data_IF_166202531068
#
_entry.id   IF_166202531068
#
_cell.length_a   1.000
_cell.length_b   1.000
_cell.length_c   1.000
_cell.angle_alpha   90.00
_cell.angle_beta   90.00
_cell.angle_gamma   90.00
#
_symmetry.space_group_name_H-M   'P 1'
#
loop_
_entity.id
_entity.type
_entity.pdbx_description
1 polymer ?
#
# COMPACT_ATOMS: atom_id res chain seq x y z
N UNK A 1 29.98 -22.38 1.11
CA UNK A 1 30.54 -21.00 0.23
C UNK A 1 30.21 -20.17 -0.97
N UNK A 2 29.87 -19.52 -1.20
CA UNK A 2 28.90 -18.70 -2.46
C UNK A 2 29.69 -19.18 -3.88
N UNK A 3 28.83 -19.21 -4.64
CA UNK A 3 28.78 -19.53 -6.14
C UNK A 3 29.57 -18.23 -6.80
N UNK A 4 29.03 -17.20 -6.54
CA UNK A 4 29.44 -15.91 -7.22
C UNK A 4 29.56 -14.80 -6.21
N UNK A 5 30.28 -13.83 -6.08
CA UNK A 5 30.81 -12.98 -5.73
C UNK A 5 29.46 -11.55 -6.03
N UNK A 6 28.85 -11.30 -7.23
CA UNK A 6 27.75 -10.52 -7.13
C UNK A 6 26.74 -11.01 -8.48
N UNK A 7 25.42 -11.20 -7.97
CA UNK A 7 24.39 -11.90 -8.83
C UNK A 7 23.55 -10.63 -8.78
N UNK A 8 22.69 -10.52 -10.09
CA UNK A 8 21.76 -9.57 -10.60
C UNK A 8 20.56 -10.53 -10.79
N UNK A 9 19.41 -9.92 -10.56
CA UNK A 9 18.12 -10.51 -10.88
C UNK A 9 17.12 -9.18 -11.37
N UNK A 10 16.57 -9.21 -12.33
CA UNK A 10 16.18 -8.22 -13.12
C UNK A 10 14.90 -8.50 -13.64
N UNK A 11 13.59 -7.89 -13.21
CA UNK A 11 12.53 -7.84 -13.68
C UNK A 11 11.51 -6.63 -13.58
N UNK A 12 10.35 -6.48 -14.02
CA UNK A 12 9.15 -5.43 -14.05
C UNK A 12 8.35 -5.68 -12.80
N UNK A 13 8.76 -7.02 -12.12
CA UNK A 13 7.68 -7.21 -10.72
C UNK A 13 6.79 -6.53 -10.69
N UNK A 14 5.88 -6.57 -11.50
CA UNK A 14 4.54 -5.68 -11.49
C UNK A 14 2.97 -6.92 -11.56
N UNK A 15 2.49 -7.25 -10.34
CA UNK A 15 3.03 -6.75 -9.22
C UNK A 15 4.21 -7.93 -8.59
N UNK A 16 4.97 -7.84 -7.35
CA UNK A 16 5.76 -9.00 -7.15
C UNK A 16 5.09 -10.25 -6.32
N UNK A 17 5.47 -11.52 -7.13
CA UNK A 17 4.64 -12.70 -6.25
C UNK A 17 5.60 -14.11 -6.07
N UNK A 18 5.48 -14.93 -5.96
CA UNK A 18 6.04 -15.78 -4.94
C UNK A 18 7.23 -16.19 -6.03
N UNK A 19 7.06 -16.50 -7.50
CA UNK A 19 8.30 -16.80 -8.21
C UNK A 19 9.03 -15.75 -8.11
N UNK A 20 8.75 -15.06 -7.85
CA UNK A 20 10.05 -13.38 -8.31
C UNK A 20 10.43 -13.34 -6.82
N UNK A 21 9.90 -13.67 -5.60
CA UNK A 21 10.67 -14.12 -4.59
C UNK A 21 11.52 -15.18 -3.74
N UNK A 22 10.80 -16.64 -4.71
CA UNK A 22 11.70 -17.84 -4.64
C UNK A 22 12.85 -17.24 -5.87
N UNK A 23 13.26 -16.47 -6.28
CA UNK A 23 14.05 -16.58 -7.99
C UNK A 23 15.01 -15.55 -7.05
N UNK A 24 14.45 -14.65 -6.20
CA UNK A 24 15.78 -13.52 -5.61
C UNK A 24 16.22 -14.53 -3.97
N UNK A 25 15.26 -15.37 -3.65
CA UNK A 25 15.99 -16.09 -2.59
C UNK A 25 17.20 -16.74 -2.99
N UNK A 26 16.82 -17.54 -4.41
CA UNK A 26 18.15 -18.59 -5.35
C UNK A 26 19.12 -17.69 -5.26
N UNK A 27 19.14 -16.44 -5.60
CA UNK A 27 20.06 -15.57 -5.97
C UNK A 27 21.00 -15.05 -4.69
N UNK A 28 20.44 -14.84 -3.42
CA UNK A 28 20.70 -14.34 -2.57
C UNK A 28 21.23 -15.80 -1.85
N UNK A 29 21.17 -17.26 -1.86
CA UNK A 29 21.97 -18.08 -1.68
C UNK A 29 23.15 -18.50 -1.96
N UNK A 30 23.29 -18.07 -3.60
CA UNK A 30 24.42 -18.41 -3.82
C UNK A 30 25.21 -17.45 -4.52
N UNK A 31 25.10 -16.43 -3.84
CA UNK A 31 26.02 -14.99 -4.37
C UNK A 31 26.29 -14.17 -2.72
N UNK A 32 27.50 -13.56 -2.59
CA UNK A 32 28.10 -12.82 -1.95
C UNK A 32 26.91 -11.47 -1.42
N UNK A 33 26.69 -10.75 -2.82
CA UNK A 33 26.12 -9.68 -3.20
C UNK A 33 25.19 -9.84 -4.04
N UNK A 34 23.70 -9.62 -4.08
CA UNK A 34 22.70 -9.63 -4.89
C UNK A 34 22.14 -8.49 -5.28
N UNK A 35 21.99 -7.54 -6.79
CA UNK A 35 21.53 -6.90 -6.74
C UNK A 35 20.10 -6.79 -7.44
N UNK A 36 18.88 -6.54 -6.63
CA UNK A 36 17.24 -6.98 -7.45
C UNK A 36 17.22 -5.33 -8.47
N UNK A 37 17.24 -5.41 -9.78
CA UNK A 37 16.48 -4.26 -10.36
C UNK A 37 15.49 -4.59 -10.74
N UNK A 38 14.22 -3.69 -10.17
CA UNK A 38 12.88 -3.17 -10.55
C UNK A 38 13.17 -2.11 -11.89
N UNK A 39 12.82 -2.38 -13.56
CA UNK A 39 12.63 -2.17 -14.15
C UNK A 39 10.99 -1.82 -14.47
N UNK A 40 10.65 -0.27 -14.80
CA UNK A 40 8.95 -0.42 -14.33
C UNK A 40 9.09 1.04 -15.91
N UNK A 41 7.87 0.50 -16.23
CA UNK A 41 7.56 1.97 -17.44
C UNK A 41 6.67 2.68 -17.05
N UNK A 42 6.52 4.11 -17.04
CA UNK A 42 5.39 4.80 -16.89
C UNK A 42 4.68 4.72 -17.59
N UNK A 43 4.31 3.92 -18.09
CA UNK A 43 2.38 3.44 -18.47
C UNK A 43 2.14 2.67 -17.75
N UNK A 44 2.70 1.90 -16.80
CA UNK A 44 2.25 0.59 -15.35
C UNK A 44 1.91 1.08 -14.59
N UNK A 45 0.56 0.44 -13.54
CA UNK A 45 -0.33 1.22 -13.09
C UNK A 45 0.39 1.35 -11.71
N UNK A 46 1.51 0.57 -11.74
CA UNK A 46 2.18 0.35 -10.25
C UNK A 46 3.60 1.08 -10.24
N UNK A 47 3.79 2.63 -9.79
CA UNK A 47 5.19 2.76 -9.88
C UNK A 47 6.36 1.81 -9.00
N UNK A 48 6.97 2.46 -9.96
CA UNK A 48 8.24 1.27 -9.29
C UNK A 48 8.68 1.76 -8.31
N UNK A 49 8.79 2.94 -7.50
CA UNK A 49 8.67 3.01 -6.00
C UNK A 49 8.01 1.99 -5.11
N UNK A 50 7.07 1.56 -5.16
CA UNK A 50 5.97 0.88 -4.45
C UNK A 50 6.38 -0.66 -4.72
N UNK A 51 6.66 -0.83 -5.67
CA UNK A 51 7.21 -2.14 -6.61
C UNK A 51 8.70 -2.56 -5.30
N UNK A 52 9.85 -1.70 -5.52
CA UNK A 52 11.04 -1.57 -4.53
C UNK A 52 10.41 -1.37 -3.05
N UNK A 53 9.47 -0.31 -2.74
CA UNK A 53 9.39 -0.54 -1.15
C UNK A 53 8.83 -2.22 -0.58
N UNK A 54 8.00 -2.66 -1.59
CA UNK A 54 7.80 -4.01 -1.09
C UNK A 54 8.61 -5.31 -1.22
N UNK A 55 9.19 -5.10 -2.00
CA UNK A 55 10.54 -5.84 -2.00
C UNK A 55 11.53 -6.11 -1.28
N UNK A 56 12.01 -4.31 -0.77
CA UNK A 56 12.79 -3.97 -0.07
C UNK A 56 12.32 -4.89 1.83
N UNK A 57 11.28 -4.56 1.95
CA UNK A 57 10.41 -4.89 3.45
C UNK A 57 10.15 -6.21 3.01
N UNK A 58 10.07 -7.42 2.23
CA UNK A 58 9.97 -8.98 2.25
C UNK A 58 11.27 -9.42 2.45
N UNK A 59 12.41 -8.87 1.97
CA UNK A 59 13.99 -9.25 2.04
C UNK A 59 14.73 -8.39 2.72
N UNK A 60 13.75 -7.61 3.45
CA UNK A 60 14.95 -6.60 4.74
C UNK A 60 15.75 -7.37 5.67
N UNK A 61 15.44 -8.70 5.73
CA UNK A 61 16.60 -9.25 6.69
C UNK A 61 17.92 -9.93 5.85
N UNK A 62 18.15 -10.36 4.44
CA UNK A 62 18.68 -10.88 3.63
C UNK A 62 19.98 -10.08 3.39
N UNK A 63 20.97 -10.80 4.03
CA UNK A 63 22.47 -10.01 3.59
C UNK A 63 23.02 -9.88 2.22
N UNK A 64 23.81 -9.06 1.94
CA UNK A 64 24.20 -8.50 0.84
C UNK A 64 23.42 -8.38 -0.26
N UNK A 65 21.54 -7.87 0.13
CA UNK A 65 20.71 -8.08 -0.72
C UNK A 65 20.19 -6.19 -0.85
N UNK A 66 20.18 -5.94 -2.06
CA UNK A 66 20.19 -4.77 -2.35
C UNK A 66 19.37 -4.40 -3.77
N UNK A 67 17.77 -3.89 -3.16
CA UNK A 67 16.60 -3.50 -4.37
C UNK A 67 16.82 -1.92 -4.78
N UNK A 68 16.94 -2.13 -6.39
CA UNK A 68 16.58 -0.73 -6.74
C UNK A 68 15.65 -0.71 -8.22
N UNK A 69 15.24 0.22 -8.43
CA UNK A 69 14.63 0.75 -9.63
C UNK A 69 14.74 1.92 -10.23
N UNK A 70 14.26 1.91 -11.69
CA UNK A 70 14.55 2.52 -12.52
C UNK A 70 13.18 2.56 -13.55
N UNK A 71 13.12 3.53 -14.92
CA UNK A 71 12.20 3.49 -15.51
C UNK A 71 12.71 3.29 -16.61
N UNK A 72 12.29 2.25 -17.14
CA UNK A 72 12.24 1.79 -18.70
C UNK A 72 11.46 1.53 -19.51
N UNK A 73 11.30 3.14 -20.42
CA UNK A 73 10.12 3.23 -21.29
C UNK A 73 10.40 2.71 -22.63
N UNK A 74 11.21 1.85 -22.82
CA UNK A 74 11.74 1.40 -24.34
C UNK A 74 10.92 -0.38 -24.42
N UNK A 75 10.23 -0.07 -25.83
CA UNK A 75 9.53 -1.44 -25.79
C UNK A 75 10.53 -2.44 -26.05
N UNK A 76 10.20 -3.69 -25.71
CA UNK A 76 11.15 -4.97 -25.98
C UNK A 76 11.34 -5.17 -27.45
N UNK A 77 12.64 -5.39 -27.92
CA UNK A 77 12.84 -5.80 -29.30
C UNK A 77 13.69 -7.16 -29.49
N UNK A 78 13.39 -8.38 -29.25
CA UNK A 78 14.88 -9.53 -29.04
C UNK A 78 15.66 -9.40 -30.11
N UNK A 79 15.54 -9.31 -30.98
CA UNK A 79 15.91 -9.12 -32.63
C UNK A 79 17.06 -8.00 -32.77
N UNK A 80 16.21 -6.88 -31.90
CA UNK A 80 17.09 -5.59 -32.10
C UNK A 80 18.49 -5.34 -31.61
N UNK A 81 19.93 -5.36 -31.88
CA UNK A 81 20.92 -5.16 -30.81
C UNK A 81 20.89 -3.87 -30.44
N UNK A 82 20.18 -2.75 -30.92
CA UNK A 82 20.51 -1.17 -30.46
C UNK A 82 19.10 -1.25 -29.55
N UNK A 83 17.86 -1.59 -29.69
CA UNK A 83 17.08 -1.59 -28.51
C UNK A 83 17.91 -2.53 -27.12
N UNK A 84 18.15 -3.77 -27.05
CA UNK A 84 19.12 -4.53 -26.01
C UNK A 84 20.30 -3.93 -25.28
N UNK A 85 20.64 -2.82 -26.02
CA UNK A 85 21.64 -1.77 -26.07
C UNK A 85 20.94 -0.42 -24.99
N UNK A 86 19.79 -0.30 -25.15
CA UNK A 86 18.88 0.76 -24.48
C UNK A 86 18.70 -0.02 -23.43
N UNK A 87 17.78 -1.18 -23.29
CA UNK A 87 17.62 -1.85 -22.03
C UNK A 87 19.20 -1.97 -20.70
N UNK A 88 20.27 -2.49 -21.23
CA UNK A 88 21.50 -2.64 -21.18
C UNK A 88 21.57 -1.17 -20.29
N UNK A 89 21.68 -0.45 -21.58
CA UNK A 89 22.26 1.36 -20.57
C UNK A 89 21.54 1.52 -19.01
N UNK A 90 20.23 1.33 -19.37
CA UNK A 90 19.45 1.34 -17.70
C UNK A 90 20.17 0.19 -16.74
N UNK A 91 20.46 -0.97 -16.95
CA UNK A 91 20.62 -1.58 -16.45
C UNK A 91 21.76 -1.71 -15.81
N UNK A 92 22.92 -0.81 -16.87
CA UNK A 92 24.59 -0.73 -16.31
C UNK A 92 24.07 0.81 -14.92
N UNK A 93 23.42 1.57 -15.52
CA UNK A 93 22.90 3.05 -14.62
C UNK A 93 22.60 2.54 -13.26
N UNK A 94 21.62 1.41 -13.04
CA UNK A 94 21.21 0.94 -11.67
C UNK A 94 22.79 0.14 -11.43
N UNK A 95 23.60 -0.83 -11.46
CA UNK A 95 24.62 -1.38 -10.69
C UNK A 95 25.68 -0.29 -10.74
N UNK A 96 25.91 0.60 -11.74
CA UNK A 96 26.62 2.16 -11.50
C UNK A 96 25.91 2.84 -9.96
N UNK A 97 24.94 2.84 -9.57
CA UNK A 97 24.26 3.27 -8.53
C UNK A 97 24.73 2.20 -7.37
N UNK A 98 24.64 0.91 -7.35
CA UNK A 98 25.00 -0.27 -6.71
C UNK A 98 26.41 0.19 -6.04
N UNK A 99 27.41 0.39 -7.21
CA UNK A 99 28.73 0.57 -6.70
C UNK A 99 28.83 2.19 -5.63
N UNK A 100 27.81 3.03 -6.02
CA UNK A 100 28.14 4.18 -5.21
C UNK A 100 27.79 3.73 -4.11
N UNK A 101 26.23 3.09 -3.80
CA UNK A 101 25.97 2.82 -2.19
C UNK A 101 27.30 1.60 -1.60
N UNK A 102 27.60 0.81 -2.13
CA UNK A 102 28.65 0.07 -1.56
C UNK A 102 30.22 0.62 -1.57
N UNK A 103 30.08 1.88 -1.71
CA UNK A 103 31.63 2.42 -1.82
C UNK A 103 32.76 1.68 -2.73
N UNK A 104 32.39 1.05 -3.48
CA UNK A 104 33.13 -0.33 -4.27
C UNK A 104 32.99 -0.24 -5.53
N UNK A 105 33.59 0.24 -6.81
CA UNK A 105 33.63 0.31 -7.81
C UNK A 105 33.79 -1.34 -8.12
N UNK A 106 33.50 -2.29 -7.80
CA UNK A 106 33.95 -3.30 -7.99
C UNK A 106 31.84 -4.18 -8.22
N UNK A 107 31.28 -3.47 -7.37
CA UNK A 107 29.79 -3.46 -7.31
C UNK A 107 29.00 -3.48 -8.71
N UNK A 108 29.61 -2.18 -9.54
CA UNK A 108 28.89 -2.14 -10.96
C UNK A 108 29.36 -3.38 -11.69
N UNK A 109 30.29 -4.37 -11.66
CA UNK A 109 30.07 -5.81 -12.38
C UNK A 109 29.50 -6.96 -11.85
N UNK A 110 29.09 -7.79 -12.22
CA UNK A 110 28.00 -8.87 -12.05
C UNK A 110 28.75 -10.14 -12.84
N UNK A 111 28.66 -11.11 -11.84
CA UNK A 111 29.48 -12.40 -12.56
C UNK A 111 28.26 -13.53 -12.73
N UNK A 112 27.40 -13.19 -12.40
CA UNK A 112 26.05 -14.04 -12.61
C UNK A 112 24.61 -13.19 -12.73
N UNK A 113 23.95 -13.68 -13.87
CA UNK A 113 22.71 -13.40 -13.99
C UNK A 113 21.72 -14.24 -13.54
N UNK A 114 20.99 -14.42 -12.70
CA UNK A 114 19.43 -15.34 -12.03
C UNK A 114 17.97 -14.92 -12.76
N UNK A 115 17.41 -15.58 -13.93
CA UNK A 115 16.22 -15.27 -14.05
C UNK A 115 15.30 -16.41 -14.33
N UNK A 116 14.23 -16.30 -14.70
CA UNK A 116 13.02 -17.31 -14.94
C UNK A 116 12.85 -17.35 -16.47
N UNK A 117 13.40 -16.49 -16.92
CA UNK A 117 13.05 -16.37 -18.38
C UNK A 117 14.14 -16.28 -19.31
N UNK A 118 13.80 -16.64 -20.94
CA UNK A 118 15.38 -17.03 -21.92
C UNK A 118 16.04 -15.64 -22.05
N UNK A 119 15.45 -14.45 -21.50
CA UNK A 119 16.00 -12.77 -21.74
C UNK A 119 17.43 -13.14 -20.77
N UNK A 120 17.53 -14.43 -20.30
CA UNK A 120 18.56 -14.11 -19.45
C UNK A 120 20.05 -14.46 -19.90
N UNK A 121 20.02 -15.15 -20.85
CA UNK A 121 21.22 -16.05 -21.78
C UNK A 121 21.53 -14.22 -22.44
N UNK A 122 20.77 -13.73 -22.92
CA UNK A 122 21.31 -12.68 -23.89
C UNK A 122 21.75 -11.57 -23.05
N UNK A 123 21.22 -11.15 -21.94
CA UNK A 123 21.67 -10.13 -20.68
C UNK A 123 22.68 -10.45 -20.20
N UNK A 124 23.24 -11.79 -19.50
CA UNK A 124 24.41 -12.63 -18.99
C UNK A 124 25.43 -12.16 -20.38
N UNK A 125 25.53 -12.64 -21.25
CA UNK A 125 26.40 -12.80 -22.37
C UNK A 125 26.98 -10.97 -22.52
N UNK A 126 25.54 -10.20 -22.46
CA UNK A 126 25.86 -8.74 -22.63
C UNK A 126 26.96 -8.28 -21.27
N UNK A 127 26.60 -8.41 -20.30
CA UNK A 127 27.04 -8.34 -18.82
C UNK A 127 28.75 -8.66 -18.41
N UNK A 128 28.36 -9.85 -19.44
CA UNK A 128 30.32 -10.78 -19.23
C UNK A 128 29.71 -11.37 -18.36
N UNK A 129 29.05 -12.15 -17.80
CA UNK A 129 28.03 -12.92 -16.24
C UNK A 129 27.75 -14.28 -17.00
N UNK A 130 27.74 -14.63 -16.22
CA UNK A 130 26.91 -16.65 -16.39
C UNK A 130 25.51 -16.53 -15.84
N UNK A 131 24.54 -17.04 -17.11
CA UNK A 131 23.10 -17.30 -16.64
C UNK A 131 23.12 -18.39 -15.83
N UNK A 132 21.75 -18.00 -15.02
CA UNK A 132 21.34 -18.97 -13.77
C UNK A 132 20.00 -19.12 -13.96
N UNK A 133 19.44 -20.14 -14.31
CA UNK A 133 18.24 -20.41 -14.30
C UNK A 133 17.80 -20.63 -13.41
N UNK A 134 16.18 -20.29 -13.06
CA UNK A 134 15.47 -20.55 -11.81
C UNK A 134 14.13 -20.47 -12.14
N UNK A 135 13.48 -21.86 -12.27
CA UNK A 135 12.28 -22.29 -12.15
C UNK A 135 11.55 -21.73 -13.50
N UNK A 136 12.27 -22.26 -14.25
CA UNK A 136 12.24 -21.58 -16.19
C UNK A 136 10.56 -21.97 -16.48
N UNK A 137 10.37 -23.55 -15.97
CA UNK A 137 8.78 -23.75 -16.47
C UNK A 137 7.83 -23.52 -15.34
N UNK A 138 8.12 -23.05 -14.36
CA UNK A 138 7.44 -22.60 -13.36
C UNK A 138 6.87 -23.46 -12.28
N UNK A 139 7.39 -24.69 -12.37
CA UNK A 139 7.04 -26.00 -11.57
C UNK A 139 6.61 -25.89 -9.94
N UNK A 140 7.82 -25.29 -9.41
CA UNK A 140 7.69 -24.86 -7.99
C UNK A 140 6.31 -23.73 -7.83
N UNK A 141 6.55 -22.32 -8.60
CA UNK A 141 5.42 -21.61 -8.38
C UNK A 141 4.57 -20.92 -9.46
N UNK A 142 3.24 -21.65 -9.60
CA UNK A 142 2.76 -21.54 -10.47
C UNK A 142 1.81 -20.01 -10.91
N UNK A 143 3.03 -19.23 -10.95
CA UNK A 143 1.87 -18.01 -10.48
C UNK A 143 3.12 -17.00 -12.15
N UNK A 144 2.17 -15.94 -12.44
CA UNK A 144 2.54 -14.81 -12.84
C UNK A 144 2.48 -13.67 -12.94
N UNK A 145 3.19 -12.72 -12.79
CA UNK A 145 2.76 -11.63 -13.14
C UNK A 145 1.34 -10.79 -14.08
N UNK A 146 1.19 -11.43 -15.14
CA UNK A 146 -0.05 -11.22 -15.88
C UNK A 146 -1.11 -12.23 -15.55
N UNK A 147 -0.98 -13.43 -14.43
CA UNK A 147 -2.42 -14.37 -13.51
C UNK A 147 -2.70 -13.48 -12.46
N UNK A 148 -1.49 -12.78 -11.90
CA UNK A 148 -2.16 -11.39 -10.96
C UNK A 148 -2.79 -10.53 -11.34
N UNK A 149 -2.69 -9.96 -12.17
CA UNK A 149 -3.10 -8.94 -12.75
C UNK A 149 -4.38 -8.61 -13.68
N UNK A 150 -4.65 -10.17 -13.94
CA UNK A 150 -6.14 -10.86 -14.47
C UNK A 150 -6.76 -10.92 -13.73
N UNK A 151 -6.55 -11.74 -12.54
CA UNK A 151 -7.36 -11.89 -11.43
C UNK A 151 -6.08 -11.89 -9.95
N UNK A 152 -6.35 -10.74 -9.31
CA UNK A 152 -5.38 -10.42 -8.20
C UNK A 152 -6.06 -11.41 -7.17
N UNK A 153 -8.04 -11.49 -7.23
CA UNK A 153 -8.39 -12.54 -6.21
C UNK A 153 -7.79 -14.02 -6.10
N UNK A 154 -8.15 -14.54 -7.17
CA UNK A 154 -7.58 -15.76 -7.83
C UNK A 154 -6.28 -16.19 -7.17
N UNK A 155 -4.99 -15.09 -7.38
CA UNK A 155 -3.60 -14.62 -7.01
C UNK A 155 -3.46 -14.48 -5.62
N UNK A 156 -3.95 -14.27 -5.03
CA UNK A 156 -4.15 -13.39 -3.13
C UNK A 156 -2.93 -14.18 -2.54
N UNK A 157 -2.62 -14.88 -2.33
CA UNK A 157 -2.34 -15.91 -1.55
C UNK A 157 -0.74 -16.30 -2.02
N UNK A 158 -0.64 -15.84 -3.61
CA UNK A 158 0.98 -15.87 -3.98
C UNK A 158 1.65 -14.70 -3.46
N UNK A 159 0.93 -13.41 -3.46
CA UNK A 159 1.31 -12.35 -2.94
C UNK A 159 2.37 -12.42 -1.83
N UNK A 160 3.16 -11.71 -1.57
CA UNK A 160 4.06 -11.23 -0.05
C UNK A 160 3.01 -10.59 0.80
N UNK A 161 3.28 -10.77 1.92
CA UNK A 161 2.57 -9.51 3.12
C UNK A 161 2.93 -8.44 2.42
N UNK A 162 3.84 -7.72 2.40
CA UNK A 162 4.14 -6.12 1.60
C UNK A 162 3.34 -5.86 0.44
N UNK A 163 3.41 -6.87 -0.56
CA UNK A 163 2.91 -6.48 -1.66
C UNK A 163 1.27 -6.52 -1.35
N UNK A 164 0.44 -7.56 -0.15
CA UNK A 164 -0.79 -7.45 -0.17
C UNK A 164 -0.97 -6.10 0.51
N UNK A 165 -0.37 -5.50 1.41
CA UNK A 165 -0.77 -4.56 2.07
C UNK A 165 -0.67 -3.11 0.99
N UNK A 166 0.16 -3.25 -0.02
CA UNK A 166 0.23 -1.96 -0.51
C UNK A 166 -0.74 -2.35 -1.99
N UNK A 167 -1.58 -3.37 -2.35
CA UNK A 167 -2.24 -3.60 -3.14
C UNK A 167 -3.67 -3.58 -2.82
N UNK A 168 -4.21 -4.05 -1.64
CA UNK A 168 -5.55 -4.13 -0.66
C UNK A 168 -6.07 -2.82 -1.17
N UNK A 169 -7.22 -3.12 -1.81
CA UNK A 169 -8.44 -1.90 -1.97
C UNK A 169 -8.97 -1.60 0.00
N UNK A 170 -8.37 -0.55 -0.13
CA UNK A 170 -9.49 -0.13 1.17
C UNK A 170 -10.62 0.63 0.81
N UNK A 171 -11.28 0.54 1.56
CA UNK A 171 -12.81 1.52 1.44
C UNK A 171 -13.16 1.66 2.56
N UNK A 172 -13.09 3.23 3.02
CA UNK A 172 -12.91 3.64 3.98
C UNK A 172 -14.11 4.74 4.55
N UNK A 173 -14.99 4.33 5.50
CA UNK A 173 -16.19 5.18 5.99
C UNK A 173 -15.61 6.69 6.89
N UNK A 174 -15.92 7.40 6.37
CA UNK A 174 -15.88 8.79 7.00
C UNK A 174 -16.93 9.66 6.97
N UNK A 175 -17.07 10.30 8.54
CA UNK A 175 -17.95 11.27 9.12
C UNK A 175 -18.37 12.39 10.26
N UNK A 176 -18.59 12.80 10.54
CA UNK A 176 -19.06 13.87 11.38
C UNK A 176 -19.97 12.23 12.47
N UNK A 177 -19.31 12.62 13.94
CA UNK A 177 -20.45 11.97 14.91
C UNK A 177 -21.65 11.38 15.15
N UNK A 178 -22.13 10.64 15.19
CA UNK A 178 -23.84 9.95 15.20
C UNK A 178 -23.96 10.11 13.59
N UNK A 179 -23.16 9.88 12.64
CA UNK A 179 -23.37 9.72 11.50
C UNK A 179 -23.72 8.32 10.61
N UNK A 180 -23.36 7.65 11.14
CA UNK A 180 -24.07 6.12 11.03
C UNK A 180 -22.62 5.08 10.95
N UNK A 181 -21.04 6.15 10.89
CA UNK A 181 -19.85 5.06 9.99
C UNK A 181 -19.82 3.62 10.25
N UNK A 182 -19.19 3.52 11.66
CA UNK A 182 -19.67 1.94 12.12
C UNK A 182 -20.44 1.21 11.79
N UNK A 183 -22.08 1.54 11.84
CA UNK A 183 -23.09 0.93 11.22
C UNK A 183 -22.74 0.22 9.88
N UNK A 184 -22.44 1.30 9.31
CA UNK A 184 -22.68 1.34 7.49
C UNK A 184 -21.00 0.67 7.13
N UNK A 185 -19.81 0.41 8.11
CA UNK A 185 -18.59 0.07 7.85
C UNK A 185 -18.67 -1.36 7.85
N UNK A 186 -19.49 -1.80 9.29
CA UNK A 186 -19.64 -3.26 9.70
C UNK A 186 -20.54 -3.88 8.46
N UNK A 187 -21.82 -3.30 8.00
CA UNK A 187 -22.47 -4.13 6.89
C UNK A 187 -21.95 -4.30 5.73
N UNK A 188 -21.22 -2.83 5.22
CA UNK A 188 -20.36 -3.31 4.08
C UNK A 188 -19.10 -4.89 3.91
N UNK A 189 -18.08 -4.59 5.35
CA UNK A 189 -17.67 -5.68 5.78
C UNK A 189 -18.04 -6.88 5.68
N UNK A 190 -19.28 -7.27 5.95
CA UNK A 190 -20.04 -8.32 5.97
C UNK A 190 -20.57 -8.74 4.45
N UNK A 191 -21.30 -7.72 3.91
CA UNK A 191 -21.68 -7.94 2.61
C UNK A 191 -20.53 -7.98 1.05
N UNK A 192 -19.61 -7.44 1.63
CA UNK A 192 -18.21 -7.37 0.69
C UNK A 192 -17.37 -9.02 1.11
N UNK A 193 -17.44 -9.29 2.16
CA UNK A 193 -16.68 -10.76 2.51
C UNK A 193 -15.42 -10.53 3.18
N UNK A 194 -15.27 -9.05 3.71
CA UNK A 194 -14.03 -7.90 3.72
C UNK A 194 -13.37 -8.16 4.95
N UNK A 195 -12.57 -8.64 5.43
CA UNK A 195 -12.34 -7.82 6.97
C UNK A 195 -12.40 -6.29 7.53
N UNK A 196 -12.97 -5.94 8.71
CA UNK A 196 -13.47 -5.12 8.69
C UNK A 196 -12.49 -4.07 10.17
N UNK A 197 -12.09 -3.13 10.25
CA UNK A 197 -11.05 -2.38 10.80
C UNK A 197 -11.72 -1.42 11.69
N UNK A 198 -11.98 -1.19 12.89
CA UNK A 198 -12.51 -0.38 13.81
C UNK A 198 -11.88 1.26 13.81
N UNK A 199 -12.73 2.41 14.08
CA UNK A 199 -12.26 3.78 14.77
C UNK A 199 -10.95 3.38 16.27
N UNK A 200 -9.75 3.75 15.91
CA UNK A 200 -9.17 3.80 17.11
C UNK A 200 -9.07 4.85 18.17
N UNK A 201 -9.76 6.33 17.58
CA UNK A 201 -9.64 7.18 18.25
C UNK A 201 -10.28 6.73 19.54
N UNK A 202 -12.02 6.48 19.33
CA UNK A 202 -13.02 6.09 20.64
C UNK A 202 -11.52 5.43 21.62
N UNK A 203 -10.49 4.53 21.89
CA UNK A 203 -10.50 3.47 22.21
C UNK A 203 -8.75 4.42 22.56
N UNK A 204 -8.40 5.01 22.08
CA UNK A 204 -7.60 6.03 22.89
C UNK A 204 -8.29 7.55 23.81
N UNK A 205 -9.15 8.00 23.27
CA UNK A 205 -9.95 8.83 24.24
C UNK A 205 -10.51 7.92 25.21
N UNK A 206 -10.48 6.92 25.51
CA UNK A 206 -11.06 5.97 26.58
C UNK A 206 -9.83 5.49 27.12
N UNK A 207 -8.73 5.30 26.55
CA UNK A 207 -7.56 5.33 27.38
C UNK A 207 -6.34 6.44 27.85
N UNK A 208 -6.76 7.68 27.38
CA UNK A 208 -6.59 9.14 27.85
C UNK A 208 -7.82 9.31 28.94
N UNK A 209 -8.77 9.02 29.44
CA UNK A 209 -9.72 9.35 29.97
C UNK A 209 -9.52 8.49 31.10
N UNK A 210 -9.11 7.05 30.93
CA UNK A 210 -8.76 6.38 32.07
C UNK A 210 -7.37 7.11 32.86
N UNK A 211 -6.02 7.46 32.35
CA UNK A 211 -5.53 7.91 32.58
C UNK A 211 -5.41 9.13 33.68
N UNK A 212 -6.43 9.78 32.65
CA UNK A 212 -6.53 10.96 33.56
C UNK A 212 -7.38 11.12 34.83
N UNK A 213 -8.26 10.01 34.79
CA UNK A 213 -9.08 9.90 36.59
C UNK A 213 -8.10 9.05 37.27
N UNK A 214 -7.36 8.29 37.04
CA UNK A 214 -6.18 8.01 37.85
C UNK A 214 -5.63 8.92 38.85
N UNK A 215 -5.54 10.29 38.25
CA UNK A 215 -5.15 11.44 38.89
C UNK A 215 -5.92 12.68 39.36
N UNK A 216 -7.38 12.46 38.95
CA UNK A 216 -8.39 13.09 38.88
C UNK A 216 -9.52 12.29 39.21
N UNK A 217 -10.10 11.52 39.80
CA UNK A 217 -11.57 10.80 39.94
C UNK A 217 -12.34 11.60 39.44
N UNK A 218 -12.66 12.61 39.42
CA UNK A 218 -13.54 13.22 38.92
C UNK A 218 -13.30 13.94 37.04
N UNK A 219 -12.46 13.77 36.75
CA UNK A 219 -12.22 14.30 35.33
C UNK A 219 -13.10 13.30 34.52
N UNK A 220 -13.48 14.22 33.54
CA UNK A 220 -14.40 14.37 32.27
C UNK A 220 -13.95 14.26 30.81
N UNK A 221 -14.92 13.86 30.09
CA UNK A 221 -14.72 14.17 28.47
C UNK A 221 -14.25 15.63 28.29
N UNK A 222 -15.45 16.41 28.91
CA UNK A 222 -14.89 17.69 28.11
C UNK A 222 -13.40 18.57 28.95
N UNK A 223 -12.72 17.53 30.06
CA UNK A 223 -11.56 18.67 30.97
C UNK A 223 -10.39 17.98 29.96
N UNK A 224 -10.75 16.80 28.89
CA UNK A 224 -9.43 16.37 28.26
C UNK A 224 -8.33 17.51 27.57
N UNK A 225 -6.94 17.15 27.73
CA UNK A 225 -6.59 18.42 26.90
C UNK A 225 -5.61 17.95 26.06
N UNK A 226 -6.37 17.89 24.48
CA UNK A 226 -5.61 17.37 23.08
C UNK A 226 -4.53 17.78 22.62
N UNK A 227 -3.49 16.93 22.21
CA UNK A 227 -2.35 17.90 21.40
C UNK A 227 -2.04 17.05 20.58
N UNK A 228 -1.48 17.57 19.24
CA UNK A 228 -0.77 17.04 18.16
C UNK A 228 -0.28 15.79 18.11
N UNK A 229 0.36 15.02 19.23
CA UNK A 229 0.55 14.03 19.74
C UNK A 229 -0.34 12.95 19.58
N UNK A 230 -1.40 13.38 20.36
CA UNK A 230 -2.17 12.51 20.32
C UNK A 230 -3.25 11.92 18.90
N UNK A 231 -3.28 12.92 18.35
CA UNK A 231 -3.27 12.99 16.59
C UNK A 231 -2.61 12.07 15.44
N UNK A 232 -1.26 11.82 15.92
CA UNK A 232 -0.36 11.57 15.12
C UNK A 232 -0.35 10.01 15.74
N UNK A 233 -0.35 9.60 17.27
CA UNK A 233 -0.84 8.41 17.41
C UNK A 233 -1.80 7.46 17.46
N UNK A 234 -3.22 8.43 17.18
CA UNK A 234 -4.39 8.07 16.59
C UNK A 234 -4.20 7.35 14.65
N UNK A 235 -3.53 8.15 14.37
CA UNK A 235 -3.46 8.19 12.89
C UNK A 235 -2.17 7.29 13.11
N UNK A 236 -1.08 7.25 13.44
CA UNK A 236 -0.02 5.78 13.46
C UNK A 236 -1.03 4.55 13.66
N UNK A 237 -1.32 4.50 14.53
CA UNK A 237 -1.93 3.03 15.39
C UNK A 237 -3.44 2.89 14.69
N UNK A 238 -4.12 3.89 14.08
CA UNK A 238 -5.05 3.41 12.65
C UNK A 238 -4.83 2.52 11.34
N UNK A 239 -3.56 3.12 11.18
CA UNK A 239 -2.55 2.89 9.83
C UNK A 239 -2.30 1.11 10.35
N UNK A 240 -1.42 1.18 11.56
CA UNK A 240 -0.86 -0.12 11.99
C UNK A 240 -2.23 -0.96 11.89
N UNK A 241 -3.19 -1.03 12.86
CA UNK A 241 -4.21 -1.98 12.52
C UNK A 241 -5.05 -1.99 11.11
N UNK A 242 -4.58 -1.16 10.16
CA UNK A 242 -5.41 -1.50 8.81
C UNK A 242 -4.42 -2.26 8.40
N UNK A 243 -3.17 -1.74 8.07
CA UNK A 243 -2.25 -3.00 7.54
C UNK A 243 -2.32 -4.53 8.71
N UNK A 244 -2.42 -4.68 9.41
CA UNK A 244 -2.77 -5.91 10.24
C UNK A 244 -3.75 -6.98 10.03
N UNK A 245 -5.00 -5.69 9.15
CA UNK A 245 -6.02 -6.59 9.09
C UNK A 245 -6.16 -6.96 7.59
N UNK A 246 -5.41 -6.64 6.94
CA UNK A 246 -5.06 -7.18 5.56
C UNK A 246 -4.83 -8.59 5.49
N UNK A 247 -5.74 -9.53 5.09
CA UNK A 247 -6.34 -11.05 4.82
C UNK A 247 -6.70 -11.37 3.34
N UNK A 248 -7.20 -10.15 2.56
CA UNK A 248 -7.60 -10.10 1.56
C UNK A 248 -7.49 -9.06 0.69
N UNK A 249 -8.02 -9.13 -0.95
CA UNK A 249 -8.07 -7.95 -1.60
C UNK A 249 -8.71 -6.79 -0.98
N UNK A 250 -9.99 -6.80 -0.47
CA UNK A 250 -10.38 -5.51 -0.10
C UNK A 250 -10.26 -5.93 1.71
N UNK A 251 -10.63 -4.32 2.17
CA UNK A 251 -10.82 -4.21 2.99
C UNK A 251 -11.75 -2.85 3.46
N UNK A 252 -12.57 -3.19 4.40
CA UNK A 252 -13.31 -1.75 4.77
C UNK A 252 -12.93 -1.19 6.53
N UNK A 253 -12.64 0.28 6.73
CA UNK A 253 -12.12 0.56 7.36
C UNK A 253 -13.29 1.88 7.97
N UNK A 254 -13.43 1.54 9.69
CA UNK A 254 -14.47 2.67 10.39
C UNK A 254 -13.35 3.76 10.29
N UNK A 255 -13.19 5.07 9.73
CA UNK A 255 -11.86 5.85 9.63
C UNK A 255 -10.47 5.16 9.02
N UNK A 256 -9.76 6.25 8.98
CA UNK A 256 -8.25 5.96 8.42
C UNK A 256 -7.16 6.86 9.12
N UNK A 257 -6.10 6.94 9.04
CA UNK A 257 -5.38 7.82 9.68
C UNK A 257 -5.32 9.56 9.09
N UNK A 258 -5.81 9.10 7.66
CA UNK A 258 -6.09 10.53 7.29
C UNK A 258 -7.24 11.41 8.25
N UNK A 259 -8.43 10.74 8.22
CA UNK A 259 -9.79 11.35 8.86
C UNK A 259 -8.94 11.79 10.72
N UNK A 260 -7.68 11.30 10.95
CA UNK A 260 -7.44 12.58 12.05
C UNK A 260 -7.16 13.59 12.19
N UNK A 261 -6.90 14.19 10.92
CA UNK A 261 -6.28 15.23 10.83
C UNK A 261 -7.85 15.90 10.44
N UNK A 262 -8.75 15.62 10.06
CA UNK A 262 -9.82 16.64 10.64
C UNK A 262 -10.43 16.34 12.11
N UNK A 263 -9.93 15.50 12.66
CA UNK A 263 -10.19 15.16 13.90
C UNK A 263 -9.64 16.57 14.90
N UNK A 264 -8.07 16.35 14.67
CA UNK A 264 -7.10 17.03 15.06
C UNK A 264 -8.13 18.75 14.75
N UNK A 265 -8.02 19.23 13.51
CA UNK A 265 -8.34 20.30 13.19
C UNK A 265 -10.21 21.09 13.99
N UNK A 266 -10.82 19.93 14.46
CA UNK A 266 -12.00 20.19 15.77
C UNK A 266 -11.21 20.75 17.02
N UNK A 267 -10.36 19.67 17.33
CA UNK A 267 -10.05 19.69 18.93
C UNK A 267 -8.81 21.02 19.34
N UNK A 268 -7.92 20.91 18.06
CA UNK A 268 -6.73 22.23 18.21
C UNK A 268 -7.05 23.43 17.29
N UNK A 269 -8.27 23.37 16.45
CA UNK A 269 -8.46 24.99 16.34
C UNK A 269 -8.49 25.18 14.94
N UNK A 270 -7.21 24.30 14.19
CA UNK A 270 -6.38 24.42 13.20
C UNK A 270 -5.95 23.16 11.96
N UNK A 271 -5.86 23.55 11.28
CA UNK A 271 -5.97 22.35 10.08
C UNK A 271 -4.17 21.82 10.29
N UNK A 272 -3.94 20.66 10.72
CA UNK A 272 -2.81 19.62 11.29
C UNK A 272 -2.51 18.78 10.12
N UNK A 273 -2.20 19.22 8.51
CA UNK A 273 -1.69 17.95 7.62
C UNK A 273 -0.53 17.46 8.24
N UNK A 274 0.30 17.61 9.68
CA UNK A 274 1.46 16.95 9.92
C UNK A 274 0.98 16.04 10.94
N UNK A 275 -0.51 15.76 10.99
CA UNK A 275 -0.92 14.49 12.01
C UNK A 275 -0.68 13.37 10.93
N UNK A 276 -0.78 13.33 9.43
CA UNK A 276 -1.08 12.11 9.02
C UNK A 276 -0.05 12.28 7.68
N UNK A 277 1.32 12.58 7.50
CA UNK A 277 1.67 12.40 6.20
C UNK A 277 2.13 11.55 5.62
N UNK A 278 2.07 10.60 5.81
CA UNK A 278 1.82 9.01 4.99
C UNK A 278 1.00 8.48 4.69
N UNK A 279 -0.64 9.13 4.48
CA UNK A 279 -1.33 8.61 5.13
C UNK A 279 -1.72 7.42 3.30
N UNK A 280 -2.35 5.66 3.48
CA UNK A 280 -2.49 5.66 2.87
C UNK A 280 -3.81 6.17 1.79
N UNK A 281 -3.33 5.96 0.06
CA UNK A 281 -4.95 6.47 -0.83
C UNK A 281 -5.51 5.37 -0.61
N UNK A 282 -6.79 5.58 -0.36
CA UNK A 282 -7.80 4.49 -0.44
C UNK A 282 -7.98 4.04 -2.19
N UNK A 283 -8.96 3.30 -2.33
CA UNK A 283 -9.87 3.07 -3.46
C UNK A 283 -11.01 3.89 -3.51
N UNK A 284 -11.53 3.99 -2.04
CA UNK A 284 -12.76 5.17 -1.81
C UNK A 284 -12.85 5.51 -0.60
N UNK A 285 -13.50 6.54 -0.68
CA UNK A 285 -13.96 7.08 0.80
C UNK A 285 -15.72 7.08 0.32
N UNK A 286 -16.06 6.88 1.56
CA UNK A 286 -17.35 7.27 1.38
C UNK A 286 -17.79 8.21 2.61
N UNK A 287 -18.56 9.21 2.70
CA UNK A 287 -19.01 10.23 3.74
C UNK A 287 -20.13 10.03 3.68
N UNK A 288 -20.47 9.91 5.31
CA UNK A 288 -21.87 9.83 5.55
C UNK A 288 -22.48 11.30 6.25
N UNK A 289 -23.69 11.28 5.32
CA UNK A 289 -24.22 12.54 5.52
C UNK A 289 -24.97 12.74 6.91
N UNK A 290 -24.89 13.50 7.69
CA UNK A 290 -25.71 14.10 9.07
C UNK A 290 -26.59 14.53 8.27
N UNK A 291 -27.19 14.57 7.59
CA UNK A 291 -28.89 14.92 7.23
C UNK A 291 -30.11 14.21 7.50
N UNK A 292 -30.83 14.08 8.54
CA UNK A 292 -31.67 13.39 8.31
C UNK A 292 -31.69 11.84 9.60
N UNK A 293 -30.24 11.93 9.96
CA UNK A 293 -29.86 11.43 11.30
C UNK A 293 -29.89 12.00 12.36
N UNK A 294 -30.62 11.15 13.49
CA UNK A 294 -30.47 11.25 14.74
C UNK A 294 -29.60 11.20 15.06
N UNK A 295 -28.95 12.58 16.32
CA UNK A 295 -27.57 12.34 17.49
C UNK A 295 -27.86 11.32 17.96
N UNK A 296 -27.62 10.39 18.59
CA UNK A 296 -27.22 9.72 19.81
C UNK A 296 -26.00 10.28 20.66
N UNK A 297 -26.75 10.34 21.79
CA UNK A 297 -25.78 10.67 23.26
C UNK A 297 -25.91 9.44 23.74
N UNK A 298 -24.45 8.73 23.53
CA UNK A 298 -23.98 7.89 24.48
C UNK A 298 -23.07 8.01 25.71
N UNK A 299 -22.81 9.62 26.18
CA UNK A 299 -21.85 10.24 27.30
C UNK A 299 -20.58 10.36 26.72
N UNK A 300 -19.81 9.75 25.41
CA UNK A 300 -18.73 10.54 24.38
C UNK A 300 -18.71 11.25 23.69
N UNK A 301 -20.28 11.80 23.17
CA UNK A 301 -20.18 12.49 21.71
C UNK A 301 -20.72 14.04 21.95
N UNK A 302 -19.51 15.13 21.96
CA UNK A 302 -20.47 16.15 22.67
C UNK A 302 -20.49 17.17 20.87
N UNK A 303 -20.49 16.41 20.06
CA UNK A 303 -20.15 17.67 18.67
C UNK A 303 -21.59 17.59 17.70
N UNK A 304 -22.78 17.04 18.44
CA UNK A 304 -23.94 17.94 17.85
C UNK A 304 -23.69 18.76 16.96
N UNK A 305 -23.60 20.11 17.54
CA UNK A 305 -24.24 21.36 16.69
C UNK A 305 -23.04 21.41 15.65
N UNK A 306 -21.74 20.27 15.91
CA UNK A 306 -20.80 20.39 15.06
C UNK A 306 -20.33 19.96 13.92
N UNK A 307 -22.07 18.60 13.42
CA UNK A 307 -21.96 17.86 12.58
C UNK A 307 -21.84 18.68 11.34
N UNK A 308 -22.45 19.68 11.00
CA UNK A 308 -22.42 20.57 9.81
C UNK A 308 -21.66 20.67 9.09
N UNK A 309 -20.65 21.41 10.18
CA UNK A 309 -18.87 21.77 9.63
C UNK A 309 -18.34 20.48 9.45
N UNK A 310 -18.47 19.34 10.50
CA UNK A 310 -17.25 18.18 10.18
C UNK A 310 -17.38 17.70 8.80
N UNK A 311 -19.09 17.67 8.27
CA UNK A 311 -19.22 16.95 7.33
C UNK A 311 -18.49 17.72 6.23
N UNK A 312 -18.60 19.51 6.40
CA UNK A 312 -17.93 20.21 4.96
C UNK A 312 -16.25 20.17 4.99
N UNK A 313 -15.87 19.72 6.48
CA UNK A 313 -14.40 19.50 6.20
C UNK A 313 -13.96 18.06 5.62
N UNK A 314 -14.64 17.12 6.38
CA UNK A 314 -14.61 16.02 5.08
C UNK A 314 -14.51 16.11 3.89
N UNK A 315 -15.59 17.15 3.21
CA UNK A 315 -16.07 17.11 1.89
C UNK A 315 -14.93 17.55 1.74
N UNK A 316 -14.27 18.77 1.61
CA UNK A 316 -13.33 20.11 1.69
C UNK A 316 -11.70 19.19 1.19
N UNK A 317 -11.80 18.21 2.22
CA UNK A 317 -10.51 17.67 2.37
C UNK A 317 -10.36 16.26 1.28
N UNK A 318 -11.85 15.45 1.38
CA UNK A 318 -11.61 14.44 0.42
C UNK A 318 -11.27 15.05 -0.99
N UNK A 319 -12.07 16.20 -1.35
CA UNK A 319 -11.90 16.99 -2.38
C UNK A 319 -10.87 17.27 -3.15
N UNK A 320 -9.66 18.00 -1.75
CA UNK A 320 -8.21 18.51 -2.15
C UNK A 320 -7.62 17.37 -2.06
N UNK A 321 -7.60 16.24 -1.35
CA UNK A 321 -6.40 14.85 -2.38
C UNK A 321 -6.81 13.97 -3.24
N UNK A 322 -8.12 14.51 -4.07
CA UNK A 322 -8.38 13.44 -5.78
C UNK A 322 -7.83 12.30 -5.23
N UNK A 323 -9.04 11.91 -4.03
CA UNK A 323 -9.05 10.19 -4.31
C UNK A 323 -10.83 9.82 -4.31
N UNK A 324 -11.02 9.00 -4.67
CA UNK A 324 -12.31 8.93 -4.96
C UNK A 324 -13.48 8.86 -3.67
N UNK A 325 -14.28 9.43 -3.92
CA UNK A 325 -15.21 9.00 -2.49
C UNK A 325 -16.69 9.88 -3.52
N UNK A 326 -17.54 9.30 -2.16
CA UNK A 326 -19.28 9.16 -2.38
C UNK A 326 -19.84 9.50 -1.13
N UNK A 327 -20.46 11.16 -1.29
CA UNK A 327 -21.08 11.34 -0.17
C UNK A 327 -22.43 10.04 0.17
N UNK A 328 -22.97 9.66 0.93
CA UNK A 328 -24.27 8.55 1.22
C UNK A 328 -25.22 9.45 1.90
N UNK A 329 -26.47 9.10 1.83
CA UNK A 329 -27.41 10.22 2.15
C UNK A 329 -29.00 8.92 2.69
N UNK A 330 -29.99 9.55 2.97
CA UNK A 330 -31.05 8.83 3.13
C UNK A 330 -31.16 8.16 4.22
N UNK A 331 -31.93 7.03 4.54
CA UNK A 331 -32.06 5.78 4.94
C UNK A 331 -30.95 4.90 5.64
N UNK A 332 -30.63 3.72 5.98
CA UNK A 332 -29.29 2.80 6.58
C UNK A 332 -29.73 2.08 5.39
N UNK A 333 -30.65 1.62 5.07
CA UNK A 333 -30.84 0.61 3.26
C UNK A 333 -30.68 1.58 1.81
N UNK A 334 -30.56 2.76 1.89
CA UNK A 334 -30.75 3.33 1.10
C UNK A 334 -28.83 3.72 1.12
N UNK A 335 -28.12 3.94 2.37
CA UNK A 335 -26.68 4.64 2.35
C UNK A 335 -26.10 3.13 2.06
N UNK A 336 -26.57 2.02 2.58
CA UNK A 336 -26.41 0.89 1.99
C UNK A 336 -25.71 0.20 0.70
N UNK A 337 -27.06 0.41 0.46
CA UNK A 337 -27.08 0.25 -1.53
C UNK A 337 -25.86 1.73 -2.39
N UNK A 338 -26.61 2.55 -2.22
CA UNK A 338 -25.45 3.38 -2.58
C UNK A 338 -23.78 3.38 -2.33
N UNK A 339 -23.48 2.97 -1.47
CA UNK A 339 -21.69 2.36 -1.11
C UNK A 339 -21.71 1.38 -1.33
N UNK A 340 -22.68 0.11 -1.39
CA UNK A 340 -22.22 -0.95 -2.17
C UNK A 340 -22.09 -1.21 -3.87
N UNK A 341 -22.57 -0.06 -4.51
CA UNK A 341 -22.56 0.05 -5.57
C UNK A 341 -21.47 1.15 -5.97
N UNK A 342 -21.35 2.38 -5.43
CA UNK A 342 -19.84 2.40 -4.96
C UNK A 342 -18.66 1.97 -4.85
N UNK A 343 -18.50 0.89 -3.82
CA UNK A 343 -17.65 0.17 -3.72
C UNK A 343 -17.16 -1.28 -4.97
N UNK A 344 -18.69 -1.64 -5.73
CA UNK A 344 -18.00 -2.48 -6.65
C UNK A 344 -17.23 -1.35 -7.60
N UNK A 345 -17.81 -0.32 -8.42
CA UNK A 345 -16.99 0.41 -8.78
C UNK A 345 -15.26 0.22 -8.67
N UNK A 346 -15.54 1.26 -7.38
CA UNK A 346 -14.45 1.35 -7.24
C UNK A 346 -13.18 0.27 -6.97
N UNK A 347 -13.58 -0.73 -6.43
CA UNK A 347 -12.83 -2.50 -6.76
C UNK A 347 -12.54 -2.49 -7.63
N UNK A 348 -13.37 -2.68 -8.94
CA UNK A 348 -13.11 -2.37 -10.41
C UNK A 348 -12.43 -1.84 -10.91
N UNK A 349 -12.25 -0.46 -10.40
CA UNK A 349 -11.07 0.82 -10.99
C UNK A 349 -9.55 0.24 -10.55
N UNK A 350 -9.46 -0.15 -9.39
CA UNK A 350 -8.66 -0.03 -8.03
C UNK A 350 -7.74 -1.60 -9.03
N UNK A 351 -8.47 -2.48 -9.34
CA UNK A 351 -8.09 -3.89 -9.82
C UNK A 351 -7.25 -3.89 -11.83
N UNK A 352 -7.97 -2.49 -12.02
CA UNK A 352 -7.99 -1.92 -13.37
C UNK A 352 -5.98 -2.13 -13.91
N UNK A 353 -5.66 -2.87 -14.09
CA UNK A 353 -3.84 -2.62 -14.50
C UNK A 353 -3.62 -2.48 -16.02
N UNK A 354 -2.51 -1.89 -16.27
CA UNK A 354 -2.08 -1.45 -17.57
C UNK A 354 -1.32 -1.95 -17.93
N UNK A 355 -1.59 -2.49 -19.08
CA UNK A 355 -0.83 -3.65 -19.55
C UNK A 355 1.04 -3.48 -19.86
N UNK A 356 1.61 -4.14 -19.57
CA UNK A 356 3.08 -3.26 -19.37
C UNK A 356 3.83 -3.50 -20.73
N UNK A 357 4.38 -2.36 -20.75
CA UNK A 357 5.44 -2.58 -21.89
C UNK A 357 6.35 -3.74 -22.66
N UNK A 358 6.23 -4.04 -23.46
CA UNK A 358 6.15 -5.54 -24.31
C UNK A 358 7.87 -6.32 -23.52
#
# INVERSE_FOLDING_TARGET
MTDFDHALVLGKFYPPHAGHHHLIRAAAARSRRTTVTVLASRVESIPVADRVAWLRAEHAGTPGLVVLGDVDDHEMDFDSDAVWELHMGVARAVLGRRAILDGDPSSAAVDAVFSSERYGDEMAKRLGARHVPVDPDRTAFPVSGTAVRADPRANWDHLARATRVGLCARIVVVGAESTGTTTLSRQLAERLGAPWVPEYGRAHTEAKLAAARAFDPGADLGGLVWTVGDFQDVARRQRELSDAAVSGPVLVCDNDAWAATAWAHRYLGEPRPDVAPDAHRPALYLLTDHVGVPFEQDGWRDGEHLRAWMTDLFRTGLAARGVPWRLVTGSPDQRLRQALEACEEAVARHFRFADPLG
#
